data_IF_392046486238
#
_entry.id   IF_392046486238
#
_cell.length_a   1.000
_cell.length_b   1.000
_cell.length_c   1.000
_cell.angle_alpha   90.00
_cell.angle_beta   90.00
_cell.angle_gamma   90.00
#
_symmetry.space_group_name_H-M   'P 1'
#
loop_
_entity.id
_entity.type
_entity.pdbx_description
1 polymer ?
#
# COMPACT_ATOMS: atom_id res chain seq x y z
N UNK A 1 51.79 19.66 -47.53
CA UNK A 1 50.04 19.75 -48.12
C UNK A 1 49.28 18.82 -47.30
N UNK A 2 48.19 19.32 -46.71
CA UNK A 2 47.59 19.10 -45.58
C UNK A 2 47.99 17.80 -44.64
N UNK A 3 47.67 18.47 -43.18
CA UNK A 3 47.33 18.37 -42.01
C UNK A 3 45.85 17.56 -41.94
N UNK A 4 45.40 16.47 -41.25
CA UNK A 4 44.36 16.53 -40.18
C UNK A 4 44.26 15.23 -39.59
N UNK A 5 43.82 15.34 -38.34
CA UNK A 5 43.36 14.49 -37.11
C UNK A 5 42.31 13.18 -37.47
N UNK A 6 42.16 12.17 -36.84
CA UNK A 6 41.08 11.52 -36.70
C UNK A 6 40.96 11.03 -35.39
N UNK A 7 40.18 11.96 -34.44
CA UNK A 7 39.59 11.96 -33.30
C UNK A 7 38.37 10.33 -33.34
N UNK A 8 38.34 9.66 -32.54
CA UNK A 8 37.08 9.09 -32.86
C UNK A 8 37.24 8.16 -30.78
N UNK A 9 36.55 8.96 -29.73
CA UNK A 9 36.09 8.49 -29.32
C UNK A 9 36.40 7.41 -27.81
N UNK A 10 36.19 8.04 -27.07
CA UNK A 10 36.63 7.30 -25.49
C UNK A 10 35.29 6.48 -25.33
N UNK A 11 35.26 5.24 -25.32
CA UNK A 11 34.26 4.40 -24.75
C UNK A 11 33.81 4.51 -23.97
N UNK A 12 32.67 5.24 -23.31
CA UNK A 12 31.89 5.39 -22.33
C UNK A 12 30.81 4.27 -22.67
N UNK A 13 30.62 3.05 -21.47
CA UNK A 13 29.91 2.74 -21.16
C UNK A 13 28.29 3.64 -21.35
N UNK A 14 27.83 3.65 -22.29
CA UNK A 14 26.26 4.15 -22.03
C UNK A 14 25.57 3.46 -21.65
N UNK A 15 25.42 4.13 -19.96
CA UNK A 15 23.59 3.74 -19.00
C UNK A 15 22.97 3.58 -19.77
N UNK A 16 22.74 2.42 -20.74
CA UNK A 16 21.20 1.91 -21.10
C UNK A 16 20.44 2.15 -19.67
N UNK A 17 19.98 3.04 -19.62
CA UNK A 17 19.02 3.32 -18.43
C UNK A 17 17.85 2.83 -19.07
N UNK A 18 17.64 1.56 -19.47
CA UNK A 18 16.66 0.47 -19.50
C UNK A 18 15.81 1.01 -17.75
N UNK A 19 14.82 1.51 -18.29
CA UNK A 19 13.82 2.06 -16.50
C UNK A 19 14.01 0.55 -15.73
N UNK A 20 14.10 0.72 -14.54
CA UNK A 20 14.13 -0.77 -13.50
C UNK A 20 12.54 -1.36 -14.19
N UNK A 21 12.55 -2.41 -14.45
CA UNK A 21 10.95 -3.06 -14.54
C UNK A 21 10.32 -2.23 -13.31
N UNK A 22 8.77 -1.92 -13.75
CA UNK A 22 8.23 -1.23 -12.70
C UNK A 22 7.64 -2.28 -11.86
N UNK A 23 8.27 -2.62 -11.56
CA UNK A 23 8.60 -4.05 -10.46
C UNK A 23 8.60 -3.88 -8.78
N UNK A 24 8.84 -2.78 -8.71
CA UNK A 24 9.30 -2.35 -7.44
C UNK A 24 7.76 -2.20 -6.21
N UNK A 25 6.67 -3.44 -6.39
CA UNK A 25 6.23 -3.59 -5.23
C UNK A 25 5.47 -2.43 -5.08
N UNK A 26 5.10 -1.81 -4.99
CA UNK A 26 4.31 -0.27 -4.73
C UNK A 26 3.05 -0.49 -4.02
N UNK A 27 2.57 0.22 -2.74
CA UNK A 27 0.97 -0.36 -2.43
C UNK A 27 0.69 0.72 -2.20
N UNK A 28 -0.34 1.34 -2.24
CA UNK A 28 -0.98 2.09 -1.55
C UNK A 28 -1.72 1.72 -0.22
N UNK A 29 -1.52 2.93 0.65
CA UNK A 29 -1.78 2.54 2.45
C UNK A 29 -2.94 3.49 2.75
N UNK A 30 -4.36 2.67 2.91
CA UNK A 30 -6.13 3.70 2.71
C UNK A 30 -5.72 3.63 4.49
N UNK A 31 -6.09 5.14 5.41
CA UNK A 31 -5.45 5.25 6.35
C UNK A 31 -7.36 5.54 6.91
N UNK A 32 -7.39 5.39 8.11
CA UNK A 32 -8.73 5.88 8.23
C UNK A 32 -8.98 5.57 10.11
N UNK A 33 -9.95 6.72 10.67
CA UNK A 33 -10.05 6.49 12.09
C UNK A 33 -10.24 4.84 12.48
N UNK A 34 -9.62 4.41 13.74
CA UNK A 34 -9.74 2.70 14.42
C UNK A 34 -11.34 2.51 14.66
N UNK A 35 -12.01 3.55 15.14
CA UNK A 35 -13.43 3.00 15.23
C UNK A 35 -13.75 2.13 13.86
N UNK A 36 -13.56 3.47 12.78
CA UNK A 36 -14.48 3.11 11.48
C UNK A 36 -13.49 1.51 10.84
N UNK A 37 -12.19 1.77 11.38
CA UNK A 37 -11.47 0.81 10.54
C UNK A 37 -11.97 -0.76 11.16
N UNK A 38 -11.73 -1.03 12.41
CA UNK A 38 -11.87 -2.00 13.02
C UNK A 38 -13.36 -2.88 12.82
N UNK A 39 -14.43 -2.08 12.74
CA UNK A 39 -15.80 -2.23 11.90
C UNK A 39 -15.96 -2.69 10.77
N UNK A 40 -14.89 -1.61 9.79
CA UNK A 40 -14.42 -2.74 8.21
C UNK A 40 -13.81 -3.49 8.65
N UNK A 41 -12.79 -4.12 9.21
CA UNK A 41 -12.18 -5.29 9.12
C UNK A 41 -13.04 -6.40 9.53
N UNK A 42 -14.15 -6.07 10.76
CA UNK A 42 -14.86 -7.10 11.07
C UNK A 42 -15.75 -7.54 10.14
N UNK A 43 -16.47 -6.60 9.47
CA UNK A 43 -17.36 -6.75 7.78
C UNK A 43 -16.95 -7.33 7.11
N UNK A 44 -15.69 -7.26 6.19
CA UNK A 44 -14.15 -7.85 5.41
C UNK A 44 -14.94 -9.42 5.75
N UNK A 45 -13.91 -9.71 7.57
CA UNK A 45 -14.16 -11.27 7.52
C UNK A 45 -15.43 -11.43 7.83
N UNK A 46 -16.49 -11.29 8.14
CA UNK A 46 -18.04 -12.11 7.41
C UNK A 46 -18.39 -12.03 6.70
N UNK A 47 -17.61 -11.49 5.19
CA UNK A 47 -18.49 -11.51 4.18
C UNK A 47 -17.20 -12.42 2.96
N UNK A 48 -16.24 -12.25 3.58
CA UNK A 48 -15.34 -12.87 2.54
C UNK A 48 -14.84 -14.21 2.97
N UNK A 49 -15.09 -14.72 1.15
CA UNK A 49 -14.18 -16.01 1.38
C UNK A 49 -12.28 -15.91 1.43
N UNK A 50 -12.43 -14.57 0.65
CA UNK A 50 -10.52 -14.67 0.99
C UNK A 50 -10.32 -14.13 1.86
N UNK A 51 -8.62 -14.72 2.14
CA UNK A 51 -8.40 -13.22 3.56
C UNK A 51 -8.69 -12.21 3.56
N UNK A 52 -8.69 -11.30 4.42
CA UNK A 52 -8.02 -9.82 4.44
C UNK A 52 -6.77 -9.14 4.39
N UNK A 53 -6.58 -8.45 3.38
CA UNK A 53 -5.17 -8.01 3.23
C UNK A 53 -4.68 -7.95 4.57
N UNK A 54 -3.03 -7.20 4.50
CA UNK A 54 -2.38 -6.46 5.61
C UNK A 54 -2.76 -5.46 6.16
N UNK A 55 -3.12 -5.23 7.47
CA UNK A 55 -3.79 -3.83 8.14
C UNK A 55 -2.24 -3.72 9.33
N UNK A 56 -2.12 -2.17 9.34
CA UNK A 56 -1.44 -1.61 10.27
C UNK A 56 -2.49 -0.62 11.19
N UNK A 57 -1.89 -0.80 12.34
CA UNK A 57 -2.06 0.05 12.82
C UNK A 57 -0.98 1.00 13.62
N UNK A 58 -1.66 2.76 13.49
CA UNK A 58 -0.65 4.04 14.59
C UNK A 58 -0.34 3.42 15.77
N UNK A 59 1.15 4.15 16.26
CA UNK A 59 1.15 3.63 17.50
C UNK A 59 0.31 4.19 19.08
N UNK A 60 -0.16 5.26 18.21
CA UNK A 60 -1.41 5.63 19.32
C UNK A 60 -2.70 4.79 18.65
N UNK A 61 -2.53 3.85 18.13
CA UNK A 61 -3.92 3.10 17.76
C UNK A 61 -5.18 3.93 17.35
N UNK A 62 -4.60 4.82 16.88
CA UNK A 62 -5.97 5.71 16.67
C UNK A 62 -6.40 5.82 15.49
N UNK A 63 -5.94 5.53 14.36
CA UNK A 63 -5.88 5.46 13.04
C UNK A 63 -4.91 3.60 12.12
N UNK A 64 -6.21 2.99 11.37
CA UNK A 64 -5.89 1.59 11.02
C UNK A 64 -5.57 2.16 9.63
N UNK A 65 -4.52 1.59 9.11
CA UNK A 65 -3.77 1.53 7.19
C UNK A 65 -4.10 0.02 6.75
N UNK A 66 -4.62 0.00 5.63
CA UNK A 66 -5.22 -1.14 5.01
C UNK A 66 -4.49 -0.93 3.78
N UNK A 67 -3.53 -2.16 3.11
CA UNK A 67 -2.87 -2.15 2.11
C UNK A 67 -3.61 -2.32 0.91
N UNK A 68 -3.28 -1.55 0.00
CA UNK A 68 -4.26 -1.79 -1.63
C UNK A 68 -3.36 -1.43 -2.72
N UNK A 69 -4.10 -2.26 -3.70
CA UNK A 69 -3.08 -2.40 -4.88
C UNK A 69 -2.86 -0.54 -5.23
N UNK A 70 -1.55 -0.89 -5.91
CA UNK A 70 -1.57 0.68 -6.07
C UNK A 70 -2.11 1.45 -7.46
N UNK A 71 -1.74 2.64 -7.63
CA UNK A 71 -2.74 3.54 -8.09
C UNK A 71 -4.15 3.58 -7.54
N UNK A 72 -4.45 2.77 -6.18
CA UNK A 72 -6.14 3.22 -5.26
C UNK A 72 -6.04 4.29 -5.40
N UNK A 73 -5.06 5.46 -4.68
CA UNK A 73 -4.66 6.62 -4.30
C UNK A 73 -4.95 7.70 -5.11
N UNK A 74 -5.03 7.58 -6.24
CA UNK A 74 -5.70 7.91 -7.75
C UNK A 74 -6.99 7.92 -7.54
N UNK A 75 -7.73 7.15 -7.32
CA UNK A 75 -9.45 7.03 -7.65
C UNK A 75 -10.06 6.92 -5.90
N UNK A 76 -9.36 7.08 -4.78
CA UNK A 76 -9.98 6.94 -3.47
C UNK A 76 -10.52 8.27 -3.06
N UNK A 77 -11.76 8.08 -3.09
CA UNK A 77 -12.77 8.95 -2.61
C UNK A 77 -13.94 8.52 -1.63
N UNK A 78 -13.82 7.80 -0.25
CA UNK A 78 -14.01 7.65 0.59
C UNK A 78 -13.92 8.52 1.85
N UNK A 79 -15.03 9.38 2.16
CA UNK A 79 -15.33 10.59 3.43
C UNK A 79 -14.39 9.58 5.00
N UNK A 80 -13.72 10.72 5.41
CA UNK A 80 -13.06 9.90 6.74
C UNK A 80 -11.79 9.16 6.93
N UNK A 81 -11.71 9.28 5.07
CA UNK A 81 -10.48 8.01 4.89
C UNK A 81 -9.45 9.11 3.87
N UNK A 82 -7.71 8.80 3.97
CA UNK A 82 -6.95 9.29 3.15
C UNK A 82 -6.41 7.95 2.66
N UNK A 83 -6.06 7.85 1.36
CA UNK A 83 -5.32 7.28 0.93
C UNK A 83 -4.01 7.97 -0.19
N UNK A 84 -2.59 6.72 0.53
CA UNK A 84 -1.35 7.86 -0.23
C UNK A 84 -0.47 6.70 -0.57
N UNK A 85 0.42 7.10 -1.56
CA UNK A 85 0.80 5.87 -2.55
C UNK A 85 2.29 6.09 -1.32
N UNK A 86 2.53 4.45 -1.02
CA UNK A 86 3.79 3.73 -0.31
C UNK A 86 5.20 3.41 -1.01
N UNK A 87 6.12 4.00 -1.49
CA UNK A 87 6.97 3.28 -2.35
C UNK A 87 7.16 2.38 -1.11
N UNK A 88 7.22 0.79 -2.10
CA UNK A 88 8.34 -0.27 -1.51
C UNK A 88 9.25 0.33 -0.98
N UNK A 89 9.54 -0.22 0.57
CA UNK A 89 10.50 0.12 1.34
C UNK A 89 11.86 -1.22 0.44
N UNK A 90 12.86 -0.82 0.32
CA UNK A 90 14.13 -1.67 0.01
C UNK A 90 14.28 -2.71 1.08
N UNK A 91 13.40 -3.54 1.49
CA UNK A 91 14.47 -4.57 2.35
C UNK A 91 15.69 -4.52 2.26
N UNK A 92 16.67 -4.01 2.75
CA UNK A 92 18.21 -4.63 2.75
C UNK A 92 18.51 -6.40 2.46
N UNK A 93 17.61 -7.11 3.19
CA UNK A 93 18.14 -8.29 3.32
C UNK A 93 17.79 -9.86 2.48
N UNK A 94 17.07 -9.54 1.16
CA UNK A 94 16.20 -10.50 0.36
C UNK A 94 16.89 -10.81 -0.74
N UNK A 95 17.45 -11.63 -1.33
CA UNK A 95 18.09 -11.93 -3.19
C UNK A 95 16.60 -11.87 -4.05
N UNK A 96 17.07 -12.03 -5.32
CA UNK A 96 16.07 -11.50 -6.38
C UNK A 96 15.28 -12.88 -5.89
N UNK A 97 13.47 -12.56 -6.34
CA UNK A 97 12.96 -13.42 -6.11
C UNK A 97 11.78 -13.76 -4.86
N UNK A 98 12.01 -12.66 -4.02
CA UNK A 98 11.34 -12.34 -2.95
C UNK A 98 10.02 -11.63 -3.60
N UNK A 99 8.55 -11.78 -3.56
CA UNK A 99 7.96 -11.02 -3.93
C UNK A 99 7.69 -9.33 -2.84
N UNK A 100 6.67 -8.86 -3.17
CA UNK A 100 6.37 -7.65 -2.60
C UNK A 100 5.95 -7.55 -0.90
N UNK A 101 7.47 -7.47 -0.41
CA UNK A 101 7.58 -7.34 1.23
C UNK A 101 6.82 -5.97 1.42
N UNK A 102 5.63 -6.02 2.32
CA UNK A 102 4.72 -4.85 2.76
C UNK A 102 5.53 -3.90 3.40
N UNK A 103 5.63 -2.72 3.55
CA UNK A 103 6.39 -1.82 4.09
C UNK A 103 6.22 -1.75 5.94
N UNK A 104 7.41 -2.18 6.04
CA UNK A 104 7.65 -2.26 7.98
C UNK A 104 6.60 -0.88 8.58
N UNK A 105 5.82 -1.12 9.70
CA UNK A 105 5.12 -0.23 10.40
C UNK A 105 5.97 1.24 10.76
N UNK A 106 5.62 1.53 10.93
CA UNK A 106 5.91 3.36 11.21
C UNK A 106 6.84 3.54 12.46
N UNK A 107 8.13 3.97 12.91
CA UNK A 107 8.32 3.99 14.51
C UNK A 107 6.90 4.28 15.38
N UNK A 108 7.02 3.41 15.62
CA UNK A 108 5.81 3.22 17.14
C UNK A 108 3.90 2.67 16.73
N UNK A 109 4.05 2.37 15.31
CA UNK A 109 3.05 1.55 14.56
C UNK A 109 3.45 0.07 14.63
N UNK A 110 2.34 -1.02 14.45
CA UNK A 110 2.30 -2.23 14.04
C UNK A 110 1.30 -2.68 13.27
N UNK A 111 1.46 -4.44 13.47
CA UNK A 111 -0.24 -4.42 12.41
C UNK A 111 -0.53 -5.50 12.92
N UNK A 112 -2.03 -5.05 12.77
CA UNK A 112 -3.21 -5.77 13.42
C UNK A 112 -3.24 -6.65 12.35
N UNK A 113 -3.32 -7.15 11.29
CA UNK A 113 -3.06 -7.99 10.36
C UNK A 113 -1.94 -8.48 9.73
N UNK A 114 -0.83 -9.00 10.23
CA UNK A 114 0.45 -9.16 9.68
C UNK A 114 -0.06 -9.85 7.96
N UNK A 115 1.04 -9.62 7.33
CA UNK A 115 1.22 -10.19 6.06
C UNK A 115 1.14 -12.46 5.72
N UNK A 116 0.09 -12.44 5.67
CA UNK A 116 0.22 -13.74 5.23
C UNK A 116 1.49 -14.27 4.11
N UNK A 117 0.99 -15.49 4.19
CA UNK A 117 2.24 -15.85 2.75
C UNK A 117 1.92 -16.25 1.49
N UNK A 118 0.64 -15.11 1.16
CA UNK A 118 0.29 -14.76 -0.38
C UNK A 118 -0.09 -13.36 0.48
N UNK A 119 0.38 -12.41 -0.73
CA UNK A 119 0.38 -11.12 -0.99
C UNK A 119 -0.76 -10.55 -1.16
N UNK A 120 -1.54 -11.10 -0.60
CA UNK A 120 -3.19 -10.50 -1.27
C UNK A 120 -3.15 -8.88 -0.53
N UNK A 121 -2.76 -7.77 -0.96
CA UNK A 121 -3.36 -6.81 -0.47
C UNK A 121 -4.98 -6.63 -0.60
N UNK A 122 -5.78 -5.65 -0.14
CA UNK A 122 -7.09 -5.73 0.30
C UNK A 122 -7.58 -5.26 -1.23
N UNK A 123 -8.95 -5.53 -1.60
CA UNK A 123 -9.37 -5.11 -3.01
C UNK A 123 -10.11 -3.87 -2.94
N UNK A 124 -9.95 -2.82 -3.86
CA UNK A 124 -10.20 -1.70 -2.98
C UNK A 124 -11.96 -0.95 -3.22
N UNK A 125 -12.31 -1.60 -4.22
CA UNK A 125 -13.43 -1.72 -3.81
C UNK A 125 -14.44 -2.42 -3.04
N UNK A 126 -14.04 -3.55 -2.43
CA UNK A 126 -14.81 -4.28 -1.53
C UNK A 126 -14.16 -3.35 -0.19
N UNK A 127 -13.00 -2.74 0.37
CA UNK A 127 -12.73 -1.68 1.01
C UNK A 127 -13.44 -0.35 1.17
N UNK A 128 -14.08 0.19 -0.04
CA UNK A 128 -14.91 0.96 -0.11
C UNK A 128 -16.32 0.92 0.38
N UNK A 129 -16.93 -0.41 0.34
CA UNK A 129 -17.91 -1.02 0.31
C UNK A 129 -18.30 -1.51 2.08
N UNK A 130 -16.97 -1.52 2.65
CA UNK A 130 -16.66 -2.34 3.94
C UNK A 130 -16.74 -0.67 4.88
N UNK A 131 -16.24 0.53 4.24
CA UNK A 131 -15.80 1.33 5.05
C UNK A 131 -17.52 2.44 4.68
N UNK A 132 -17.67 2.60 3.99
CA UNK A 132 -19.40 2.75 3.90
C UNK A 132 -20.24 2.40 4.47
N UNK A 133 -20.31 0.69 4.62
CA UNK A 133 -21.18 0.17 5.69
C UNK A 133 -20.43 0.34 7.12
N UNK A 134 -19.87 0.91 7.73
CA UNK A 134 -19.05 0.95 9.25
C UNK A 134 -19.44 2.46 9.49
N UNK A 135 -19.47 3.17 8.67
CA UNK A 135 -19.99 4.50 8.45
C UNK A 135 -21.44 4.44 8.93
N UNK A 136 -21.90 3.88 8.26
CA UNK A 136 -23.29 4.03 8.52
C UNK A 136 -23.80 3.64 10.07
N UNK A 137 -22.89 2.05 10.39
CA UNK A 137 -23.43 1.53 11.54
C UNK A 137 -23.46 2.54 12.22
N UNK A 138 -22.22 3.32 12.40
CA UNK A 138 -21.26 4.29 13.38
C UNK A 138 -22.49 5.07 13.80
N UNK A 139 -22.88 5.90 12.65
CA UNK A 139 -24.00 7.06 12.61
C UNK A 139 -25.21 6.36 12.87
N UNK A 140 -25.70 5.40 13.12
CA UNK A 140 -26.96 4.69 13.65
C UNK A 140 -26.84 4.42 14.72
N UNK A 141 -25.69 4.34 15.41
CA UNK A 141 -25.09 3.74 16.47
C UNK A 141 -25.04 5.26 17.57
N UNK A 142 -24.70 6.43 17.17
CA UNK A 142 -23.93 7.64 17.97
C UNK A 142 -25.76 8.36 17.74
N UNK A 143 -26.73 8.24 16.74
CA UNK A 143 -28.16 9.10 16.75
C UNK A 143 -28.71 8.03 17.63
N UNK A 144 -28.83 7.16 18.36
CA UNK A 144 -29.34 6.35 19.35
C UNK A 144 -29.26 7.17 20.78
N UNK A 145 -28.69 8.12 20.85
CA UNK A 145 -27.92 8.40 22.50
C UNK A 145 -28.48 9.28 22.74
#
# INVERSE_FOLDING_TARGET
>A
MLEASLSTARHRPTQDHSAPPRDSASCDVVTVPARQGLEAVDILRRGATEAVGPVLHDGDCDTLGFLVPPGTADAWDVPGSACTHTPASPSPERGPGAGPVPPAPVEGGGWLLPPGGAELVTDPAVLRAALGEAARMIEAADNCR
#
